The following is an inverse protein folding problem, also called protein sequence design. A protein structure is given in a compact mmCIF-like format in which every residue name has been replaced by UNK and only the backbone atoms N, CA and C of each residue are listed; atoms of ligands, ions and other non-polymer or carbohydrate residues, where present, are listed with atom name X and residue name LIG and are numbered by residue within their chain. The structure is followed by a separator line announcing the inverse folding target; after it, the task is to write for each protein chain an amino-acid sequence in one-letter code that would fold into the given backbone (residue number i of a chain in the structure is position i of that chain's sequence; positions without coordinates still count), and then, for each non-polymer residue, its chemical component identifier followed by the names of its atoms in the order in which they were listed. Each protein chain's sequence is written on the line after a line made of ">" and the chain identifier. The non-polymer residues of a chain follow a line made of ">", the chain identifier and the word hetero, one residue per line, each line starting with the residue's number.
data_IF_937310923812
#
_entry.id   IF_937310923812
#
_cell.length_a   1.000
_cell.length_b   1.000
_cell.length_c   1.000
_cell.angle_alpha   90.00
_cell.angle_beta   90.00
_cell.angle_gamma   90.00
#
_symmetry.space_group_name_H-M   'P 1'
#
loop_
_entity.id
_entity.type
_entity.pdbx_description
1 polymer ?
#
# COMPACT_ATOMS: atom_id res chain seq x y z
N UNK A 1 13.20 -58.14 4.09
CA UNK A 1 12.12 -57.27 2.91
C UNK A 1 11.48 -56.51 3.75
N UNK A 2 10.94 -54.95 4.05
CA UNK A 2 10.74 -54.10 2.87
C UNK A 2 11.21 -52.78 3.65
N UNK A 3 11.89 -52.08 3.32
CA UNK A 3 11.24 -50.69 4.30
C UNK A 3 10.12 -49.86 4.12
N UNK A 4 9.44 -49.90 4.82
CA UNK A 4 8.17 -48.94 4.52
C UNK A 4 8.66 -47.35 5.12
N UNK A 5 9.58 -46.33 5.07
CA UNK A 5 9.69 -45.39 5.07
C UNK A 5 8.29 -44.22 4.91
N UNK A 6 7.18 -43.93 6.21
CA UNK A 6 6.86 -43.02 5.38
C UNK A 6 6.70 -41.37 5.66
N UNK A 7 7.17 -41.17 4.66
CA UNK A 7 7.56 -39.69 3.43
C UNK A 7 6.44 -38.87 4.15
N UNK A 8 6.37 -38.47 5.21
CA UNK A 8 5.47 -37.33 5.76
C UNK A 8 5.58 -35.66 4.61
N UNK A 9 4.61 -35.86 3.55
CA UNK A 9 4.80 -34.78 2.55
C UNK A 9 4.05 -33.71 3.64
N UNK A 10 4.66 -32.37 3.69
CA UNK A 10 4.30 -31.43 4.84
C UNK A 10 3.59 -30.46 3.80
N UNK A 11 1.95 -30.55 3.51
CA UNK A 11 1.90 -29.54 2.37
C UNK A 11 1.80 -28.02 3.24
N UNK A 12 2.92 -26.98 2.46
CA UNK A 12 2.56 -25.66 2.75
C UNK A 12 1.67 -25.19 2.03
N UNK A 13 0.42 -24.72 3.22
CA UNK A 13 -0.54 -24.01 2.68
C UNK A 13 -0.08 -22.52 2.52
N UNK A 14 0.12 -22.28 1.53
CA UNK A 14 0.47 -20.51 1.49
C UNK A 14 -1.07 -19.69 1.37
N UNK A 15 -1.16 -19.14 2.59
CA UNK A 15 -2.40 -18.12 2.80
C UNK A 15 -2.02 -17.15 1.80
N UNK A 16 -2.44 -17.56 0.71
CA UNK A 16 -2.94 -15.95 -0.32
C UNK A 16 -3.38 -15.27 0.12
N UNK A 17 -3.09 -14.24 1.41
CA UNK A 17 -3.88 -12.99 1.64
C UNK A 17 -4.24 -12.10 0.68
N UNK A 18 -5.91 -11.85 0.73
CA UNK A 18 -6.52 -11.15 -0.39
C UNK A 18 -6.10 -10.10 -0.33
N UNK A 19 -5.34 -9.88 -1.61
CA UNK A 19 -5.25 -8.47 -2.00
C UNK A 19 -6.28 -7.35 -1.96
N UNK A 20 -5.59 -6.37 -0.78
CA UNK A 20 -7.21 -5.02 -0.79
C UNK A 20 -7.24 -4.42 -2.46
N UNK A 21 -8.56 -5.09 -2.95
CA UNK A 21 -9.29 -4.80 -3.94
C UNK A 21 -8.82 -3.54 -4.40
N UNK A 22 -8.44 -2.73 -5.73
CA UNK A 22 -8.72 -1.72 -6.09
C UNK A 22 -9.46 -0.48 -6.09
N UNK A 23 -10.04 0.45 -5.20
CA UNK A 23 -10.73 0.81 -5.15
C UNK A 23 -10.97 1.99 -5.42
N UNK A 24 -10.11 2.19 -6.68
CA UNK A 24 -10.61 3.38 -7.42
C UNK A 24 -11.33 2.85 -8.83
N UNK A 25 -12.58 3.84 -9.55
CA UNK A 25 -13.19 3.53 -10.38
C UNK A 25 -13.18 4.06 -11.64
N UNK A 26 -12.07 5.13 -11.28
CA UNK A 26 -11.91 5.59 -12.54
C UNK A 26 -9.91 5.93 -12.42
N UNK A 27 -9.68 5.81 -13.63
CA UNK A 27 -7.77 5.87 -13.67
C UNK A 27 -7.51 7.23 -13.52
N UNK A 28 -6.56 7.21 -12.91
CA UNK A 28 -5.80 8.63 -11.96
C UNK A 28 -4.90 8.87 -13.37
N UNK A 29 -4.71 8.58 -13.90
CA UNK A 29 -3.68 8.69 -15.08
C UNK A 29 -4.57 9.65 -16.33
N UNK A 30 -5.29 8.64 -17.15
CA UNK A 30 -5.85 8.66 -18.29
C UNK A 30 -7.30 9.42 -17.74
N UNK A 31 -7.82 9.53 -16.73
CA UNK A 31 -9.09 9.86 -16.58
C UNK A 31 -10.29 8.88 -16.94
N UNK A 32 -9.73 7.55 -17.63
CA UNK A 32 -11.18 6.62 -18.44
C UNK A 32 -11.24 5.74 -17.45
N UNK A 33 -12.42 4.60 -17.32
CA UNK A 33 -13.02 3.57 -16.71
C UNK A 33 -11.69 3.19 -16.32
N UNK A 34 -11.34 2.61 -14.98
CA UNK A 34 -10.36 1.38 -14.47
C UNK A 34 -10.95 0.12 -14.70
N UNK A 35 -9.99 -0.58 -14.99
CA UNK A 35 -9.94 -2.12 -15.28
C UNK A 35 -8.99 -2.29 -14.04
N UNK A 36 -9.97 -3.89 -13.20
CA UNK A 36 -9.59 -4.12 -12.17
C UNK A 36 -8.15 -5.53 -12.49
N UNK A 37 -8.54 -5.60 -13.83
CA UNK A 37 -7.16 -6.61 -14.09
C UNK A 37 -5.84 -5.86 -14.70
N UNK A 38 -6.10 -3.95 -14.30
CA UNK A 38 -4.13 -3.73 -14.60
C UNK A 38 -3.98 -3.20 -13.29
N UNK A 39 -3.92 -3.71 -12.23
CA UNK A 39 -3.29 -2.70 -10.95
C UNK A 39 -1.84 -2.63 -10.61
N UNK A 40 -1.84 -1.63 -9.64
CA UNK A 40 -0.36 -1.64 -9.31
C UNK A 40 -0.39 -1.61 -7.83
N UNK A 41 0.24 -1.86 -6.87
CA UNK A 41 0.16 -1.55 -5.43
C UNK A 41 1.25 -0.43 -4.79
N UNK A 42 0.65 0.90 -4.49
CA UNK A 42 1.68 1.90 -4.04
C UNK A 42 1.53 1.35 -2.87
N UNK A 43 2.82 1.80 -1.89
CA UNK A 43 3.20 1.74 -0.63
C UNK A 43 4.36 2.68 -0.26
N UNK A 44 4.07 3.03 0.69
CA UNK A 44 4.69 4.44 1.47
C UNK A 44 5.11 4.28 2.90
N UNK A 45 6.45 4.66 3.28
CA UNK A 45 6.41 4.15 4.95
C UNK A 45 7.12 5.45 5.68
N UNK A 46 6.24 6.07 6.67
CA UNK A 46 6.92 7.31 7.14
C UNK A 46 7.25 7.01 8.29
N UNK A 47 8.26 7.84 8.61
CA UNK A 47 8.07 7.65 10.38
C UNK A 47 7.26 8.96 11.18
N UNK A 48 6.52 8.39 12.32
CA UNK A 48 6.02 9.32 13.24
C UNK A 48 6.44 9.54 14.51
N UNK A 49 5.93 10.61 15.36
CA UNK A 49 6.58 10.76 16.77
C UNK A 49 6.35 9.91 17.96
N UNK A 50 5.29 8.61 17.57
CA UNK A 50 5.47 7.98 18.95
C UNK A 50 3.95 6.68 18.85
N UNK A 51 3.99 5.66 19.68
CA UNK A 51 3.12 4.76 19.33
C UNK A 51 1.38 5.11 19.18
N UNK A 52 0.81 6.21 19.81
CA UNK A 52 -0.07 6.55 19.53
C UNK A 52 -0.31 7.08 18.47
N UNK A 53 0.28 7.89 17.80
CA UNK A 53 0.41 7.57 16.35
C UNK A 53 0.10 6.65 15.49
N UNK A 54 1.02 5.52 15.81
CA UNK A 54 1.11 4.49 15.07
C UNK A 54 -0.25 4.03 14.95
N UNK A 55 -0.90 3.60 16.06
CA UNK A 55 -1.91 3.20 16.66
C UNK A 55 -3.44 3.95 15.72
N UNK A 56 -3.48 5.22 16.21
CA UNK A 56 -3.97 6.00 15.27
C UNK A 56 -4.10 6.36 13.73
N UNK A 57 -2.99 5.78 13.48
CA UNK A 57 -3.17 5.53 11.36
C UNK A 57 -3.39 4.22 11.26
N UNK A 58 -3.39 3.33 11.85
CA UNK A 58 -3.46 1.89 11.90
C UNK A 58 -4.47 1.85 11.57
N UNK A 59 -5.65 2.81 12.88
CA UNK A 59 -7.16 2.48 12.85
C UNK A 59 -7.97 3.09 11.54
N UNK A 60 -7.10 3.99 10.91
CA UNK A 60 -7.56 4.95 10.16
C UNK A 60 -6.80 4.82 8.55
N UNK A 61 -5.85 4.59 7.80
CA UNK A 61 -4.98 4.21 7.22
C UNK A 61 -5.12 6.04 5.92
N UNK A 62 -6.67 5.71 5.62
CA UNK A 62 -6.93 5.89 4.60
C UNK A 62 -7.23 8.14 4.61
N UNK A 63 -7.44 8.33 6.11
CA UNK A 63 -7.91 9.49 6.21
C UNK A 63 -6.31 10.18 6.29
N UNK A 64 -5.21 9.64 6.73
CA UNK A 64 -3.82 10.16 6.52
C UNK A 64 -3.44 10.30 5.16
N UNK A 65 -3.90 9.60 3.88
CA UNK A 65 -2.55 9.73 2.74
C UNK A 65 -2.22 11.25 2.46
N UNK A 66 -2.97 12.22 2.58
CA UNK A 66 -2.52 13.47 2.47
C UNK A 66 -1.12 13.83 3.13
N UNK A 67 -1.34 13.53 4.95
CA UNK A 67 -0.10 13.77 5.59
C UNK A 67 0.69 12.94 5.22
N UNK A 68 0.96 11.35 4.73
CA UNK A 68 2.20 10.44 4.44
C UNK A 68 2.72 10.87 2.95
N UNK A 69 2.10 11.83 2.32
CA UNK A 69 2.45 11.77 0.81
C UNK A 69 3.22 13.54 1.01
N UNK A 70 2.90 14.08 2.23
CA UNK A 70 3.65 15.39 2.16
C UNK A 70 4.89 15.43 3.41
N UNK A 71 5.13 13.58 4.32
CA UNK A 71 5.99 13.37 5.09
C UNK A 71 7.48 13.75 4.61
N UNK A 72 8.11 14.45 5.11
CA UNK A 72 9.36 15.08 5.44
C UNK A 72 10.37 14.45 5.94
N UNK A 73 9.81 13.48 6.86
CA UNK A 73 11.29 12.29 7.55
C UNK A 73 11.31 13.29 8.60
N UNK A 74 11.23 14.62 9.09
CA UNK A 74 11.60 15.36 10.17
C UNK A 74 10.47 15.52 11.34
N UNK A 75 9.66 16.38 10.52
CA UNK A 75 8.13 15.78 11.27
C UNK A 75 7.39 15.06 11.09
N UNK A 76 6.95 14.86 12.06
CA UNK A 76 5.24 13.36 12.64
C UNK A 76 4.49 14.38 11.62
N UNK A 77 4.10 12.91 10.14
CA UNK A 77 3.09 13.71 9.27
C UNK A 77 1.70 13.91 10.29
N UNK A 78 1.16 13.38 10.86
CA UNK A 78 -0.10 13.29 12.14
C UNK A 78 -0.33 14.39 12.67
N UNK A 79 1.17 14.53 13.49
CA UNK A 79 0.95 15.43 14.96
C UNK A 79 1.95 16.50 15.07
N UNK A 80 2.75 16.84 13.61
CA UNK A 80 3.87 17.88 13.46
C UNK A 80 4.63 17.79 14.04
N UNK A 81 4.89 17.24 15.44
CA UNK A 81 6.29 16.89 16.40
C UNK A 81 7.38 16.34 15.54
N UNK A 82 8.17 16.30 16.44
CA UNK A 82 9.61 15.27 15.74
C UNK A 82 9.48 14.32 15.31
N UNK A 83 10.02 13.88 14.36
CA UNK A 83 9.68 12.36 13.81
C UNK A 83 10.64 11.27 14.86
N UNK A 84 10.13 10.38 15.09
CA UNK A 84 10.99 9.21 15.57
C UNK A 84 11.63 7.88 14.64
N UNK A 85 12.28 7.77 14.15
CA UNK A 85 12.70 7.18 13.20
C UNK A 85 12.58 5.93 13.72
N UNK A 86 12.55 5.25 14.75
CA UNK A 86 12.32 3.83 15.29
C UNK A 86 10.87 3.39 15.39
N UNK A 87 9.77 4.82 15.15
CA UNK A 87 7.89 4.29 14.73
C UNK A 87 7.80 4.77 13.90
N UNK A 88 7.67 3.14 12.69
CA UNK A 88 7.33 3.80 11.44
C UNK A 88 5.54 3.43 10.92
N UNK A 89 5.10 3.98 9.90
CA UNK A 89 3.88 3.03 9.78
C UNK A 89 3.96 3.27 7.80
N UNK A 90 3.26 2.14 7.11
CA UNK A 90 3.26 1.96 6.42
C UNK A 90 1.63 2.13 5.90
N UNK A 91 1.58 2.92 4.56
CA UNK A 91 0.65 3.62 3.82
C UNK A 91 0.85 2.37 2.73
N UNK A 92 -0.66 1.21 2.66
CA UNK A 92 -0.64 0.55 0.99
C UNK A 92 -2.08 0.80 0.39
N UNK A 93 -1.87 0.96 -0.58
CA UNK A 93 -3.41 1.28 -1.34
C UNK A 93 -3.04 0.28 -2.96
N UNK A 94 -3.47 -0.79 -3.19
CA UNK A 94 -3.97 -1.33 -4.76
C UNK A 94 -5.02 0.06 -5.61
N UNK A 95 -4.14 0.30 -6.53
CA UNK A 95 -4.78 1.25 -7.81
C UNK A 95 -4.97 0.64 -9.30
N UNK A 96 -6.29 0.57 -9.68
CA UNK A 96 -6.26 0.19 -10.97
C UNK A 96 -6.63 0.95 -11.93
N UNK A 97 -6.10 0.52 -13.29
CA UNK A 97 -5.49 1.64 -14.46
C UNK A 97 -6.59 1.25 -15.67
N UNK A 98 -6.89 2.22 -16.75
CA UNK A 98 -7.17 1.75 -17.82
C UNK A 98 -6.96 0.98 -18.65
N UNK A 99 -5.29 1.02 -18.58
CA UNK A 99 -3.96 0.20 -19.72
C UNK A 99 -2.97 0.42 -19.25
N UNK A 100 -2.04 -0.41 -20.00
CA UNK A 100 -0.97 -0.48 -19.08
C UNK A 100 0.18 0.25 -19.38
N UNK A 101 -0.05 1.46 -20.21
CA UNK A 101 0.84 2.47 -20.32
C UNK A 101 0.44 3.51 -18.81
N UNK A 102 -0.83 3.85 -18.92
CA UNK A 102 -1.57 4.61 -17.53
C UNK A 102 -0.60 4.10 -16.25
N UNK A 103 -0.58 2.53 -16.13
CA UNK A 103 0.28 1.74 -15.50
C UNK A 103 1.45 1.68 -15.31
N UNK A 104 2.18 1.94 -15.95
CA UNK A 104 3.50 2.63 -16.24
C UNK A 104 4.33 3.37 -16.11
N UNK A 105 2.83 4.57 -16.62
CA UNK A 105 3.45 5.69 -15.85
C UNK A 105 3.11 6.48 -14.12
N UNK A 106 2.02 5.43 -13.73
CA UNK A 106 2.00 5.37 -12.28
C UNK A 106 3.04 5.06 -11.67
N UNK A 107 3.91 3.84 -12.04
CA UNK A 107 4.83 2.89 -11.56
C UNK A 107 5.85 3.94 -11.63
N UNK A 108 6.22 4.64 -13.04
CA UNK A 108 7.54 5.53 -12.76
C UNK A 108 7.61 6.79 -11.62
N UNK A 109 6.33 7.27 -11.05
CA UNK A 109 6.39 8.32 -10.49
C UNK A 109 5.19 8.73 -9.17
N UNK A 110 5.08 7.41 -8.57
CA UNK A 110 3.66 6.99 -7.96
C UNK A 110 3.31 8.05 -7.00
N UNK A 111 4.33 8.39 -6.09
CA UNK A 111 3.96 9.54 -5.32
C UNK A 111 3.19 10.90 -6.19
N UNK A 112 3.54 10.84 -7.60
CA UNK A 112 3.24 12.72 -8.29
C UNK A 112 1.59 12.15 -8.72
N UNK A 113 1.02 10.90 -8.42
CA UNK A 113 -0.36 10.56 -9.12
C UNK A 113 -0.90 9.75 -8.04
N UNK A 114 -0.91 9.66 -7.27
CA UNK A 114 -1.57 8.87 -6.36
C UNK A 114 -2.78 10.26 -5.30
N UNK A 115 -2.86 11.27 -5.38
CA UNK A 115 -3.55 12.32 -5.34
C UNK A 115 -4.65 12.05 -6.09
N UNK A 116 -4.50 11.61 -7.45
CA UNK A 116 -5.68 11.62 -8.23
C UNK A 116 -6.61 10.30 -8.17
N UNK A 117 -5.83 9.40 -7.14
CA UNK A 117 -6.95 7.86 -7.37
C UNK A 117 -7.91 8.67 -5.88
N UNK A 118 -9.07 8.54 -7.07
CA UNK A 118 -10.27 8.99 -6.42
C UNK A 118 -10.59 7.26 -6.19
N UNK A 119 -11.96 7.36 -5.27
CA UNK A 119 -12.39 6.18 -5.09
C UNK A 119 -13.51 6.22 -5.38
#
# INVERSE_FOLDING_TARGET
>A
MKHLLFLFATAALATLAPAAEPLNTVCPISGKPASAAITSNYSKTVAVCCDRCVSQFNATPKAYLSNILNANGVQCPLSKKKADPSKKVTYSRQVAFADVGSKATFDAAPDKHIKEVRQ
#
